data_IF_729378269881
#
_entry.id   IF_729378269881
#
_cell.length_a   1.000
_cell.length_b   1.000
_cell.length_c   1.000
_cell.angle_alpha   90.00
_cell.angle_beta   90.00
_cell.angle_gamma   90.00
#
_symmetry.space_group_name_H-M   'P 1'
#
loop_
_entity.id
_entity.type
_entity.pdbx_description
1 polymer ?
#
# COMPACT_ATOMS: atom_id res chain seq x y z
N UNK A 1 -4.58 18.55 -49.54
CA UNK A 1 -3.48 19.41 -49.19
C UNK A 1 -3.29 19.67 -47.38
N UNK A 2 -2.74 18.40 -46.53
CA UNK A 2 -1.50 18.10 -46.90
C UNK A 2 -0.41 19.17 -47.14
N UNK A 3 0.23 19.14 -45.85
CA UNK A 3 1.37 18.88 -45.30
C UNK A 3 2.45 18.41 -46.46
N UNK A 4 3.63 18.22 -46.07
CA UNK A 4 5.26 17.77 -45.22
C UNK A 4 5.66 18.77 -45.16
N UNK A 5 6.66 18.42 -43.90
CA UNK A 5 8.27 18.33 -44.18
C UNK A 5 8.77 18.76 -42.96
N UNK A 6 7.94 19.37 -41.80
CA UNK A 6 8.94 19.36 -40.91
C UNK A 6 8.93 18.94 -39.72
N UNK A 7 7.76 17.75 -39.41
CA UNK A 7 7.71 16.60 -38.46
C UNK A 7 8.32 15.84 -38.41
N UNK A 8 8.84 15.31 -39.77
CA UNK A 8 9.49 13.98 -40.29
C UNK A 8 10.66 13.86 -40.01
N UNK A 9 11.43 15.20 -39.76
CA UNK A 9 12.63 15.88 -39.98
C UNK A 9 13.05 15.51 -38.09
N UNK A 10 12.07 16.01 -37.23
CA UNK A 10 12.55 15.46 -35.90
C UNK A 10 11.56 14.35 -35.09
N UNK A 11 11.03 13.62 -35.87
CA UNK A 11 10.68 11.92 -35.45
C UNK A 11 11.63 11.02 -36.47
N UNK A 12 12.09 11.64 -37.22
CA UNK A 12 13.57 10.87 -38.07
C UNK A 12 15.14 11.02 -37.05
N UNK A 13 15.15 12.06 -36.24
CA UNK A 13 16.04 12.26 -35.36
C UNK A 13 15.88 11.40 -33.96
N UNK A 14 14.84 10.50 -34.18
CA UNK A 14 14.57 9.79 -32.70
C UNK A 14 14.07 8.17 -33.40
N UNK A 15 14.35 8.21 -34.27
CA UNK A 15 14.76 6.68 -35.38
C UNK A 15 15.77 6.43 -35.59
N UNK A 16 16.26 5.86 -35.04
CA UNK A 16 17.54 4.80 -35.33
C UNK A 16 19.21 5.75 -35.09
N UNK A 17 19.82 6.18 -34.39
CA UNK A 17 20.91 5.82 -33.79
C UNK A 17 20.93 4.81 -33.03
N UNK A 18 21.47 4.05 -33.74
CA UNK A 18 22.24 2.51 -33.18
C UNK A 18 23.00 2.95 -32.04
N UNK A 19 22.98 2.52 -30.66
CA UNK A 19 24.02 2.58 -29.46
C UNK A 19 24.76 1.78 -29.78
N UNK A 20 25.93 1.48 -30.77
CA UNK A 20 26.87 0.59 -30.60
C UNK A 20 27.83 1.82 -30.15
N UNK A 21 28.18 1.63 -28.91
CA UNK A 21 29.36 2.31 -28.56
C UNK A 21 29.73 0.75 -27.91
N UNK A 22 31.08 0.68 -28.01
CA UNK A 22 31.62 -0.34 -27.58
C UNK A 22 32.42 -0.85 -25.77
N UNK A 23 31.89 -1.27 -25.03
CA UNK A 23 32.61 -0.83 -24.07
C UNK A 23 34.07 -1.90 -23.84
N UNK A 24 35.15 -0.96 -24.74
CA UNK A 24 36.62 -1.57 -24.72
C UNK A 24 37.03 -2.30 -23.58
N UNK A 25 36.69 -2.05 -22.84
CA UNK A 25 37.72 -2.72 -21.63
C UNK A 25 37.04 -3.53 -20.44
N UNK A 26 36.80 -4.87 -20.84
CA UNK A 26 36.25 -5.93 -19.53
C UNK A 26 37.02 -6.56 -19.16
N UNK A 27 37.44 -6.82 -17.98
CA UNK A 27 38.30 -7.41 -17.06
C UNK A 27 37.69 -8.78 -16.48
N UNK A 28 37.84 -9.68 -16.74
CA UNK A 28 36.88 -11.31 -16.48
C UNK A 28 37.04 -11.15 -14.59
N UNK A 29 35.78 -10.99 -14.21
CA UNK A 29 35.92 -10.83 -12.68
C UNK A 29 35.15 -12.98 -12.18
N UNK A 30 36.36 -13.20 -11.25
CA UNK A 30 36.16 -14.46 -10.99
C UNK A 30 35.10 -14.60 -10.13
N UNK A 31 34.42 -15.45 -9.74
CA UNK A 31 32.61 -15.60 -8.79
C UNK A 31 33.46 -15.34 -7.29
N UNK A 32 33.27 -14.50 -6.65
CA UNK A 32 32.80 -14.13 -5.61
C UNK A 32 31.88 -13.00 -5.37
N UNK A 33 30.89 -12.33 -4.53
CA UNK A 33 30.08 -11.41 -4.62
C UNK A 33 30.56 -10.02 -5.12
N UNK A 34 29.23 -9.82 -5.88
CA UNK A 34 29.26 -8.57 -7.34
C UNK A 34 28.87 -7.66 -6.92
N UNK A 35 28.93 -6.67 -6.40
CA UNK A 35 28.69 -4.73 -6.62
C UNK A 35 28.25 -4.58 -7.78
N UNK A 36 26.81 -4.90 -8.65
CA UNK A 36 26.53 -4.36 -9.90
C UNK A 36 26.27 -2.83 -9.63
N UNK A 37 27.32 -2.06 -10.44
CA UNK A 37 27.18 -0.58 -10.42
C UNK A 37 26.55 -0.50 -12.31
N UNK A 38 25.84 0.19 -12.37
CA UNK A 38 25.55 0.52 -13.88
C UNK A 38 24.92 1.66 -14.22
N UNK A 39 25.60 1.80 -15.58
CA UNK A 39 25.24 3.28 -15.75
C UNK A 39 24.20 3.38 -16.94
N UNK A 40 23.11 4.20 -17.05
CA UNK A 40 21.84 3.73 -17.44
C UNK A 40 21.69 4.88 -18.36
N UNK A 41 22.26 5.39 -20.04
CA UNK A 41 22.02 6.18 -20.89
C UNK A 41 20.43 6.24 -20.71
N UNK A 42 20.08 7.43 -20.95
CA UNK A 42 18.42 7.86 -21.21
C UNK A 42 18.62 9.26 -22.01
N UNK A 43 18.00 8.93 -23.44
CA UNK A 43 17.48 9.76 -23.76
C UNK A 43 16.89 11.14 -23.64
N UNK A 44 17.34 12.62 -23.85
CA UNK A 44 16.94 13.42 -23.04
C UNK A 44 17.02 13.47 -22.01
N UNK A 45 17.98 12.63 -21.09
CA UNK A 45 18.26 13.03 -19.52
C UNK A 45 19.94 12.90 -19.14
N UNK A 46 20.68 11.93 -20.06
CA UNK A 46 21.81 11.48 -19.88
C UNK A 46 22.04 10.39 -19.39
N UNK A 47 23.90 9.96 -19.13
CA UNK A 47 24.38 8.83 -18.49
C UNK A 47 23.45 9.18 -16.74
N UNK A 48 22.59 8.47 -16.26
CA UNK A 48 22.06 8.29 -14.75
C UNK A 48 23.16 7.17 -14.38
N UNK A 49 24.34 7.30 -13.48
CA UNK A 49 24.86 6.54 -12.89
C UNK A 49 24.18 5.93 -11.57
N UNK A 50 24.05 4.62 -10.93
CA UNK A 50 23.26 3.83 -10.53
C UNK A 50 23.83 2.92 -9.62
N UNK A 51 24.11 2.70 -8.16
CA UNK A 51 24.46 1.93 -7.77
C UNK A 51 23.11 0.62 -7.32
N UNK A 52 23.36 -0.51 -7.54
CA UNK A 52 22.67 -1.39 -6.41
C UNK A 52 23.12 -1.59 -5.27
N UNK A 53 22.37 -1.00 -4.26
CA UNK A 53 22.90 -1.36 -2.81
C UNK A 53 22.75 -2.95 -2.57
N UNK A 54 23.43 -3.40 -1.81
CA UNK A 54 23.17 -5.10 -1.10
C UNK A 54 21.60 -5.54 -1.27
N UNK A 55 20.57 -4.29 -1.01
CA UNK A 55 19.18 -4.66 -0.78
C UNK A 55 18.18 -3.52 -1.97
N UNK A 56 18.97 -2.50 -3.01
CA UNK A 56 18.69 -1.99 -4.03
C UNK A 56 17.80 -0.85 -4.10
N UNK A 57 17.54 -0.14 -2.74
CA UNK A 57 16.81 0.80 -2.40
C UNK A 57 17.29 2.13 -2.72
N UNK A 58 16.52 3.36 -3.63
CA UNK A 58 16.55 4.19 -3.87
C UNK A 58 16.25 5.17 -2.48
N UNK A 59 17.13 6.09 -2.02
CA UNK A 59 17.26 7.07 -0.93
C UNK A 59 16.44 8.20 -1.20
N UNK A 60 15.35 8.20 -0.99
CA UNK A 60 14.05 8.72 -0.91
C UNK A 60 13.33 8.10 0.42
N UNK A 61 13.58 8.37 1.29
CA UNK A 61 12.50 7.93 2.18
C UNK A 61 11.01 8.32 2.48
N UNK A 62 10.63 9.62 2.06
CA UNK A 62 9.37 10.24 1.95
C UNK A 62 8.78 9.59 0.59
N UNK A 63 9.33 9.15 -0.66
CA UNK A 63 8.84 8.68 -1.72
C UNK A 63 8.57 7.38 -1.65
N UNK A 64 7.19 6.83 -2.21
CA UNK A 64 6.91 5.35 -2.53
C UNK A 64 7.07 6.00 -4.27
N UNK A 65 7.48 4.89 -4.61
CA UNK A 65 7.98 4.87 -6.02
C UNK A 65 8.11 3.39 -6.95
N UNK A 66 7.50 3.33 -8.27
CA UNK A 66 7.01 2.24 -9.22
C UNK A 66 7.22 2.56 -10.47
N UNK A 67 7.60 1.86 -11.50
CA UNK A 67 7.91 1.83 -12.21
C UNK A 67 7.77 0.59 -13.32
N UNK A 68 6.88 0.62 -14.23
CA UNK A 68 6.55 -0.43 -14.71
C UNK A 68 7.48 0.06 -16.51
N UNK A 69 8.14 -0.91 -16.62
CA UNK A 69 9.61 -1.10 -17.51
C UNK A 69 9.64 -2.31 -18.09
N UNK A 70 9.57 -2.00 -19.80
CA UNK A 70 9.82 -3.50 -20.98
C UNK A 70 10.97 -3.27 -20.69
N UNK A 71 11.70 -4.73 -20.57
CA UNK A 71 12.84 -5.05 -20.19
C UNK A 71 13.03 -6.64 -21.40
N UNK A 72 14.43 -6.34 -22.09
CA UNK A 72 14.84 -6.81 -22.65
C UNK A 72 16.49 -7.73 -22.27
N UNK A 73 16.89 -9.04 -22.28
CA UNK A 73 17.83 -9.47 -22.43
C UNK A 73 18.37 -10.42 -23.35
N UNK A 74 19.90 -9.71 -23.53
CA UNK A 74 20.72 -10.53 -24.78
C UNK A 74 21.59 -10.91 -23.93
N UNK A 75 22.09 -12.43 -24.32
CA UNK A 75 23.20 -12.68 -24.30
C UNK A 75 24.30 -12.90 -25.55
N UNK A 76 25.79 -12.66 -25.34
CA UNK A 76 26.42 -12.93 -26.19
C UNK A 76 27.50 -14.45 -25.60
N UNK A 77 27.89 -14.84 -26.53
CA UNK A 77 29.22 -15.84 -26.29
C UNK A 77 30.02 -15.82 -27.19
N UNK A 78 31.31 -16.46 -26.63
CA UNK A 78 32.59 -16.06 -27.00
C UNK A 78 32.62 -16.16 -28.72
N UNK A 79 31.65 -17.23 -29.26
CA UNK A 79 32.00 -17.38 -30.64
C UNK A 79 30.92 -16.77 -31.45
N UNK A 80 30.66 -15.80 -31.10
CA UNK A 80 29.78 -14.94 -31.99
C UNK A 80 29.69 -13.24 -31.34
N UNK A 81 30.21 -12.83 -32.00
CA UNK A 81 30.38 -11.35 -31.91
C UNK A 81 28.86 -10.43 -31.78
N UNK A 82 28.14 -10.96 -32.09
CA UNK A 82 26.00 -10.40 -32.05
C UNK A 82 25.55 -10.98 -30.61
N UNK A 83 24.89 -10.00 -29.82
CA UNK A 83 24.10 -10.53 -28.96
C UNK A 83 22.38 -11.14 -29.36
N UNK A 84 22.44 -12.02 -28.76
CA UNK A 84 21.20 -12.92 -29.18
C UNK A 84 19.76 -12.20 -28.11
N UNK A 85 18.75 -11.48 -28.25
CA UNK A 85 17.98 -11.88 -27.20
C UNK A 85 17.11 -13.08 -26.89
N UNK A 86 17.51 -13.53 -25.22
CA UNK A 86 17.09 -14.50 -25.22
C UNK A 86 15.55 -14.29 -24.23
N UNK A 87 15.38 -13.66 -23.50
CA UNK A 87 14.23 -13.06 -22.77
C UNK A 87 13.95 -11.98 -22.93
N UNK A 88 12.57 -11.48 -22.43
CA UNK A 88 12.17 -9.97 -22.36
C UNK A 88 10.56 -10.00 -22.13
N UNK A 89 10.36 -9.36 -20.73
CA UNK A 89 8.82 -9.29 -20.74
C UNK A 89 8.85 -7.47 -19.91
N UNK A 90 7.11 -7.23 -19.21
CA UNK A 90 7.09 -5.70 -18.58
C UNK A 90 7.64 -6.31 -17.46
N UNK A 91 8.54 -5.73 -16.42
CA UNK A 91 8.83 -5.36 -15.34
C UNK A 91 8.18 -4.52 -14.27
N UNK A 92 7.75 -5.15 -13.29
CA UNK A 92 7.56 -3.51 -11.98
C UNK A 92 9.07 -3.60 -11.21
N UNK A 93 9.52 -2.57 -11.30
CA UNK A 93 10.50 -2.38 -10.38
C UNK A 93 10.00 -1.03 -9.60
N UNK A 94 10.64 -0.94 -8.07
CA UNK A 94 9.75 0.08 -7.52
C UNK A 94 10.50 -0.01 -5.66
N UNK A 95 10.36 1.14 -5.02
CA UNK A 95 11.40 1.09 -3.83
C UNK A 95 10.99 -0.10 -2.62
N UNK A 96 9.78 -1.13 -3.03
CA UNK A 96 9.45 -1.91 -2.12
C UNK A 96 9.15 -3.34 -2.91
N UNK A 97 9.86 -3.10 -4.37
CA UNK A 97 9.59 -4.39 -5.42
C UNK A 97 10.31 -5.29 -5.10
N UNK A 98 10.80 -7.18 -5.04
CA UNK A 98 11.71 -7.36 -4.92
C UNK A 98 12.94 -7.23 -6.45
N UNK A 99 14.30 -7.38 -5.94
CA UNK A 99 15.17 -7.23 -7.32
C UNK A 99 15.20 -8.26 -8.34
N UNK A 100 15.14 -7.91 -9.81
CA UNK A 100 14.97 -8.54 -11.04
C UNK A 100 16.17 -10.01 -10.72
N UNK A 101 15.89 -10.98 -10.43
CA UNK A 101 17.35 -11.55 -10.00
C UNK A 101 16.99 -12.30 -11.80
N UNK A 102 18.26 -12.48 -12.04
CA UNK A 102 19.01 -12.99 -13.27
C UNK A 102 19.60 -14.36 -13.07
N UNK A 103 19.57 -15.42 -13.65
CA UNK A 103 20.05 -17.01 -13.66
C UNK A 103 21.22 -17.26 -14.53
N UNK A 104 22.44 -17.40 -14.52
CA UNK A 104 22.96 -17.47 -15.76
C UNK A 104 23.40 -19.26 -15.51
N UNK A 105 23.48 -20.36 -16.10
CA UNK A 105 22.94 -21.14 -15.93
C UNK A 105 24.57 -21.96 -17.51
N UNK A 106 24.65 -21.00 -18.05
CA UNK A 106 25.42 -21.65 -19.63
C UNK A 106 26.53 -20.73 -19.55
N UNK A 107 27.82 -21.59 -19.40
CA UNK A 107 29.42 -21.47 -18.64
C UNK A 107 29.59 -20.38 -19.91
N UNK A 108 29.10 -20.94 -21.52
CA UNK A 108 29.47 -20.28 -22.13
C UNK A 108 28.78 -18.74 -23.07
N UNK A 109 28.40 -18.43 -21.89
CA UNK A 109 27.68 -17.05 -22.30
C UNK A 109 28.90 -16.58 -21.24
N UNK A 110 29.22 -15.38 -22.23
CA UNK A 110 30.24 -14.13 -22.11
C UNK A 110 30.00 -12.24 -21.41
N UNK A 111 29.06 -12.38 -22.44
CA UNK A 111 28.37 -10.91 -22.31
C UNK A 111 26.35 -11.26 -22.04
N UNK A 112 26.28 -10.17 -21.00
CA UNK A 112 24.70 -10.29 -20.80
C UNK A 112 24.62 -8.79 -20.96
N UNK A 113 23.70 -8.21 -21.79
CA UNK A 113 22.93 -7.02 -22.20
C UNK A 113 21.72 -6.64 -21.69
N UNK A 114 21.45 -5.91 -21.36
CA UNK A 114 19.71 -5.27 -20.48
C UNK A 114 19.75 -4.50 -20.78
N UNK A 115 18.88 -3.87 -22.45
CA UNK A 115 17.53 -2.97 -22.63
C UNK A 115 16.41 -3.13 -22.20
N UNK A 116 16.62 -1.75 -21.62
CA UNK A 116 15.03 -1.28 -21.06
C UNK A 116 14.18 -0.08 -21.09
N UNK A 117 13.05 0.29 -21.12
CA UNK A 117 12.18 1.20 -21.69
C UNK A 117 11.42 1.25 -20.61
N UNK A 118 11.36 2.89 -20.20
CA UNK A 118 9.99 3.06 -19.03
C UNK A 118 8.67 2.57 -19.89
N UNK A 119 7.54 2.56 -19.40
CA UNK A 119 6.27 2.39 -20.02
C UNK A 119 5.32 3.11 -19.14
N UNK A 120 5.80 2.95 -17.76
CA UNK A 120 5.21 4.15 -16.56
C UNK A 120 5.76 4.24 -15.51
N UNK A 121 5.48 5.76 -15.17
CA UNK A 121 6.49 6.24 -13.52
C UNK A 121 5.24 6.59 -12.83
N UNK A 122 5.43 6.06 -11.84
CA UNK A 122 4.32 6.22 -10.12
C UNK A 122 5.39 6.75 -9.40
N UNK A 123 5.58 8.26 -8.59
CA UNK A 123 5.80 8.92 -7.60
C UNK A 123 4.98 9.15 -6.94
N UNK A 124 5.00 9.02 -5.71
CA UNK A 124 3.78 9.33 -4.28
C UNK A 124 4.58 9.35 -3.56
N UNK A 125 4.56 11.05 -3.39
CA UNK A 125 5.02 11.67 -2.25
C UNK A 125 4.43 11.43 -0.37
N UNK A 126 4.68 11.01 0.12
CA UNK A 126 4.34 10.94 1.45
C UNK A 126 4.08 12.10 2.04
N UNK A 127 2.13 12.41 2.56
CA UNK A 127 1.94 13.83 3.43
C UNK A 127 2.89 13.51 4.82
N UNK A 128 3.51 15.23 4.61
CA UNK A 128 4.27 15.72 5.86
C UNK A 128 3.48 16.03 7.21
N UNK A 129 2.11 15.97 6.61
CA UNK A 129 1.05 16.32 7.77
C UNK A 129 1.04 17.79 8.22
N UNK A 130 1.09 18.74 7.41
CA UNK A 130 1.36 19.88 7.45
C UNK A 130 0.12 20.51 7.39
N UNK A 131 -1.46 20.08 7.15
CA UNK A 131 -2.22 20.22 6.95
C UNK A 131 -3.64 19.55 7.74
N UNK A 132 -4.42 19.97 7.81
CA UNK A 132 -5.52 19.63 9.40
C UNK A 132 -6.20 20.16 10.20
N UNK A 133 -7.30 19.84 10.46
CA UNK A 133 -8.37 20.57 11.24
C UNK A 133 -7.47 20.86 13.03
N UNK A 134 -7.04 19.97 13.23
CA UNK A 134 -6.45 19.52 14.86
C UNK A 134 -4.82 19.78 14.28
N UNK A 135 -4.18 19.91 15.45
CA UNK A 135 -2.73 19.86 15.69
C UNK A 135 -2.37 18.85 17.20
N UNK A 136 -1.89 17.39 16.18
CA UNK A 136 -1.70 16.50 17.34
C UNK A 136 -0.04 16.69 17.82
N UNK A 137 0.24 17.18 19.11
CA UNK A 137 1.51 17.85 19.71
C UNK A 137 2.31 15.90 20.25
N UNK A 138 3.40 15.73 19.79
CA UNK A 138 3.97 14.94 19.96
C UNK A 138 5.36 15.40 20.84
N UNK A 139 6.13 14.49 20.99
CA UNK A 139 7.28 14.35 21.93
C UNK A 139 8.31 15.55 21.41
N UNK A 140 8.55 15.18 19.67
CA UNK A 140 9.55 15.43 19.17
C UNK A 140 8.89 16.85 18.08
N UNK A 141 8.05 16.55 17.47
CA UNK A 141 6.69 17.23 16.40
C UNK A 141 5.63 17.29 17.08
N UNK A 142 5.26 18.23 15.40
CA UNK A 142 3.70 18.17 16.12
C UNK A 142 3.13 17.45 14.35
N UNK A 143 1.82 17.29 13.96
CA UNK A 143 1.24 16.92 12.92
C UNK A 143 -0.06 17.39 13.07
N UNK A 144 -0.28 17.68 11.67
CA UNK A 144 -1.37 18.50 11.35
C UNK A 144 -2.73 17.40 10.53
N UNK A 145 -3.42 17.34 11.32
CA UNK A 145 -4.50 15.98 10.93
C UNK A 145 -6.02 16.72 11.07
N UNK A 146 -6.43 15.78 10.49
CA UNK A 146 -8.27 15.84 10.33
C UNK A 146 -9.09 14.97 11.26
N UNK A 147 -9.31 15.27 12.76
CA UNK A 147 -10.03 14.89 13.21
C UNK A 147 -10.94 13.82 12.95
N UNK A 148 -11.81 13.95 12.30
CA UNK A 148 -13.14 12.99 11.45
C UNK A 148 -12.27 12.05 10.81
N UNK A 149 -11.19 11.96 10.83
CA UNK A 149 -10.75 10.76 10.25
C UNK A 149 -9.78 9.33 10.87
N UNK A 150 -9.13 10.15 11.76
CA UNK A 150 -8.76 9.59 13.04
C UNK A 150 -10.00 8.79 13.82
N UNK A 151 -11.45 9.96 14.12
CA UNK A 151 -12.23 9.10 14.68
C UNK A 151 -13.21 8.25 13.62
N UNK A 152 -12.80 7.72 12.66
CA UNK A 152 -13.40 6.63 11.91
C UNK A 152 -12.56 5.43 11.89
N UNK A 153 -11.79 5.91 11.91
CA UNK A 153 -10.40 4.35 12.37
C UNK A 153 -10.46 3.94 14.08
N UNK A 154 -10.43 4.63 14.97
CA UNK A 154 -10.28 4.46 16.16
C UNK A 154 -11.42 5.27 16.71
N UNK A 155 -12.00 4.50 17.55
CA UNK A 155 -12.76 4.87 18.52
C UNK A 155 -12.21 5.23 19.99
N UNK A 156 -10.93 4.95 20.21
CA UNK A 156 -10.26 5.86 21.18
C UNK A 156 -9.36 7.11 20.82
N UNK A 157 -9.66 7.53 19.59
CA UNK A 157 -9.55 8.54 19.24
C UNK A 157 -10.38 9.44 19.23
N UNK A 158 -11.95 9.12 18.61
CA UNK A 158 -12.97 9.55 18.17
C UNK A 158 -13.17 10.35 19.87
N UNK A 159 -12.81 9.78 21.07
CA UNK A 159 -13.17 10.04 22.47
C UNK A 159 -12.43 10.67 22.83
N UNK A 160 -10.62 10.55 22.73
CA UNK A 160 -9.79 11.47 23.40
C UNK A 160 -9.71 12.72 22.33
N UNK A 161 -10.20 12.96 20.92
CA UNK A 161 -10.48 14.01 20.44
C UNK A 161 -12.05 14.86 20.39
N UNK A 162 -13.23 14.13 20.93
CA UNK A 162 -14.45 14.50 21.17
C UNK A 162 -14.82 16.17 21.29
N UNK A 163 -13.76 16.46 22.75
CA UNK A 163 -13.81 18.27 22.95
C UNK A 163 -12.61 19.03 22.28
N UNK A 164 -12.36 18.41 21.35
CA UNK A 164 -11.38 19.20 20.28
C UNK A 164 -11.80 19.95 18.94
N UNK A 165 -11.35 21.32 19.22
CA UNK A 165 -12.05 22.06 18.24
C UNK A 165 -11.16 22.21 17.05
N UNK A 166 -11.60 23.43 15.87
CA UNK A 166 -10.84 23.43 14.89
C UNK A 166 -9.49 24.38 15.30
N UNK A 167 -8.38 23.96 15.38
CA UNK A 167 -7.09 24.85 15.69
C UNK A 167 -6.43 24.53 16.61
N UNK A 168 -7.39 23.48 17.73
CA UNK A 168 -6.49 22.89 19.10
C UNK A 168 -5.29 22.42 18.40
N UNK A 169 -4.51 22.28 19.60
CA UNK A 169 -3.14 21.56 19.96
C UNK A 169 -3.87 20.39 20.95
N UNK A 170 -3.64 19.14 20.38
CA UNK A 170 -3.94 18.24 21.76
C UNK A 170 -2.65 17.30 21.77
N UNK A 171 -2.18 17.51 23.13
CA UNK A 171 -1.34 16.38 23.55
C UNK A 171 -0.96 15.46 23.43
N UNK A 172 -0.08 14.57 23.04
CA UNK A 172 -0.28 13.30 22.52
C UNK A 172 0.92 12.45 23.40
N UNK A 173 1.60 12.84 24.76
CA UNK A 173 2.60 13.13 25.64
C UNK A 173 3.45 12.42 24.65
N UNK A 174 4.36 11.37 25.59
CA UNK A 174 5.75 10.60 25.22
C UNK A 174 5.99 9.91 24.03
N UNK A 175 4.80 9.80 22.85
CA UNK A 175 4.85 8.82 21.96
C UNK A 175 5.54 9.62 20.90
N UNK A 176 6.00 8.36 20.27
CA UNK A 176 6.99 8.72 18.89
C UNK A 176 6.07 8.77 17.71
N UNK A 177 6.45 10.18 17.36
CA UNK A 177 5.22 10.58 15.74
C UNK A 177 5.75 9.43 14.77
N UNK A 178 6.97 9.14 14.59
CA UNK A 178 7.46 8.36 13.62
C UNK A 178 6.26 7.14 13.25
N UNK A 179 6.36 6.05 14.30
CA UNK A 179 5.06 4.85 14.34
C UNK A 179 3.85 5.19 14.24
N UNK A 180 3.38 6.80 14.94
CA UNK A 180 1.79 7.47 14.17
C UNK A 180 1.94 7.59 12.78
N UNK A 181 2.85 8.11 12.10
CA UNK A 181 2.70 8.55 10.67
C UNK A 181 2.86 7.37 9.75
N UNK A 182 3.40 6.26 10.71
CA UNK A 182 2.99 4.84 9.68
C UNK A 182 1.30 4.68 9.49
N UNK A 183 0.46 4.60 10.53
CA UNK A 183 -0.22 4.52 10.80
C UNK A 183 -1.21 5.78 9.81
N UNK A 184 -0.91 7.13 10.34
CA UNK A 184 -1.70 7.88 9.16
C UNK A 184 -1.62 7.77 7.63
N UNK A 185 -0.43 7.21 6.64
CA UNK A 185 -0.07 6.86 5.88
C UNK A 185 -1.18 5.88 5.67
N UNK A 186 -1.77 4.97 6.55
CA UNK A 186 -2.70 3.88 5.68
C UNK A 186 -4.08 4.77 6.40
N UNK A 187 -4.39 5.79 6.86
CA UNK A 187 -5.75 5.92 7.03
C UNK A 187 -5.78 7.37 5.93
N UNK A 188 -4.85 8.23 5.68
CA UNK A 188 -4.66 9.09 4.42
C UNK A 188 -4.70 7.93 3.37
N UNK A 189 -5.37 8.57 2.11
CA UNK A 189 -5.39 8.05 0.84
C UNK A 189 -4.17 8.16 -0.11
N UNK A 190 -3.13 7.48 0.77
CA UNK A 190 -1.68 7.36 0.28
C UNK A 190 -1.58 6.01 0.08
N UNK A 191 -0.98 5.77 -1.30
CA UNK A 191 -0.34 4.68 -2.16
C UNK A 191 0.67 3.72 -1.19
N UNK A 192 0.80 3.46 0.12
CA UNK A 192 2.07 3.33 0.91
C UNK A 192 1.25 1.92 1.59
N UNK A 193 2.18 0.93 0.86
CA UNK A 193 1.63 -0.89 1.14
C UNK A 193 1.97 -1.01 2.81
N UNK A 194 0.92 -2.07 3.20
CA UNK A 194 0.72 -2.28 4.32
C UNK A 194 1.94 -2.70 5.13
N UNK A 195 2.42 -3.26 4.67
CA UNK A 195 3.92 -4.23 5.17
C UNK A 195 5.15 -3.17 4.69
N UNK A 196 4.90 -2.05 4.47
CA UNK A 196 6.08 -0.90 4.15
C UNK A 196 7.09 -0.40 5.51
N UNK A 197 6.16 -0.75 6.39
CA UNK A 197 6.97 -0.90 7.88
C UNK A 197 6.02 -1.19 8.88
N UNK A 198 5.64 -2.62 9.09
CA UNK A 198 4.85 -3.53 9.06
C UNK A 198 4.75 -3.56 11.10
N UNK A 199 6.06 -3.64 11.47
CA UNK A 199 6.43 -3.29 12.81
C UNK A 199 6.08 -1.85 13.45
N UNK A 200 6.15 -0.62 13.37
CA UNK A 200 5.66 0.51 12.97
C UNK A 200 4.71 0.87 12.79
N UNK A 201 3.61 0.19 11.87
CA UNK A 201 2.40 -0.01 11.93
C UNK A 201 1.59 0.07 12.57
N UNK A 202 1.63 -1.92 13.31
CA UNK A 202 1.34 -2.34 13.91
C UNK A 202 1.52 -2.38 15.56
N UNK A 203 2.71 -1.53 16.31
CA UNK A 203 2.82 -0.62 17.37
C UNK A 203 1.96 0.42 17.81
N UNK A 204 1.36 1.26 16.09
CA UNK A 204 0.77 2.58 16.58
C UNK A 204 -0.62 1.54 16.76
N UNK A 205 -0.94 1.12 15.17
CA UNK A 205 -2.47 0.51 15.13
C UNK A 205 -3.11 0.05 16.43
N UNK A 206 -2.13 -0.95 17.32
CA UNK A 206 -2.79 -1.53 18.17
C UNK A 206 -2.49 -0.52 19.71
N UNK A 207 -1.64 0.79 19.90
CA UNK A 207 -1.29 1.25 20.81
C UNK A 207 -2.34 2.66 20.88
N UNK A 208 -2.90 2.66 19.67
CA UNK A 208 -4.10 4.24 19.51
C UNK A 208 -5.63 3.19 19.01
N UNK A 209 -5.40 2.04 19.42
CA UNK A 209 -6.32 0.77 19.23
C UNK A 209 -7.53 1.31 17.59
N UNK A 210 -6.34 1.93 16.38
CA UNK A 210 -6.70 1.56 15.24
C UNK A 210 -7.90 0.36 14.61
N UNK A 211 -8.59 0.04 14.62
CA UNK A 211 -9.52 -1.27 14.98
C UNK A 211 -9.40 -1.82 13.63
N UNK A 212 -10.13 -0.35 12.50
CA UNK A 212 -9.92 -0.50 11.12
C UNK A 212 -8.60 -0.78 10.66
N UNK A 213 -7.47 -0.40 10.93
CA UNK A 213 -5.97 -0.63 10.14
C UNK A 213 -5.81 -1.82 10.92
N UNK A 214 -5.86 -2.25 12.43
CA UNK A 214 -5.56 -3.68 12.86
C UNK A 214 -6.37 -4.25 11.86
N UNK A 215 -7.27 -4.86 11.33
CA UNK A 215 -8.19 -5.73 10.92
C UNK A 215 -7.55 -5.90 9.20
N UNK A 216 -6.81 -4.84 8.63
CA UNK A 216 -6.10 -4.49 7.48
C UNK A 216 -5.03 -5.27 8.15
N UNK A 217 -4.16 -5.53 8.77
CA UNK A 217 -2.90 -6.12 9.10
C UNK A 217 -3.49 -7.51 9.30
N UNK A 218 -4.59 -7.18 10.18
CA UNK A 218 -4.85 -8.97 10.35
C UNK A 218 -4.94 -9.53 8.90
N UNK A 219 -5.79 -9.33 8.24
CA UNK A 219 -5.88 -9.53 6.80
C UNK A 219 -4.81 -9.76 6.24
N UNK A 220 -3.70 -8.97 5.93
CA UNK A 220 -2.39 -9.09 5.82
C UNK A 220 -1.78 -10.53 5.45
N UNK A 221 -1.47 -10.41 6.98
CA UNK A 221 -0.96 -11.34 8.04
C UNK A 221 -1.72 -12.89 7.44
N UNK A 222 -2.96 -13.42 7.85
CA UNK A 222 -3.36 -14.32 7.54
C UNK A 222 -3.37 -14.45 5.95
N UNK A 223 -3.34 -13.73 5.22
CA UNK A 223 -3.90 -14.26 3.87
C UNK A 223 -2.56 -13.97 3.60
N UNK A 224 -0.95 -13.98 3.97
CA UNK A 224 -0.04 -13.94 3.22
C UNK A 224 0.63 -15.51 2.67
N UNK A 225 0.93 -15.69 1.66
CA UNK A 225 0.70 -17.21 1.14
C UNK A 225 2.16 -17.41 1.41
N UNK A 226 3.40 -17.01 1.50
CA UNK A 226 4.81 -17.56 1.52
C UNK A 226 5.37 -17.74 2.78
N UNK A 227 4.02 -17.81 3.92
CA UNK A 227 4.86 -18.12 4.97
C UNK A 227 3.73 -19.30 5.71
N UNK A 228 4.55 -20.08 6.12
CA UNK A 228 3.43 -21.21 6.96
C UNK A 228 2.47 -20.89 7.91
N UNK A 229 1.76 -21.47 8.60
CA UNK A 229 0.71 -20.80 9.67
C UNK A 229 1.50 -20.47 11.08
N UNK A 230 2.25 -21.29 11.38
CA UNK A 230 3.27 -21.49 12.49
C UNK A 230 4.07 -20.56 12.49
N UNK A 231 4.73 -19.78 11.41
CA UNK A 231 5.53 -18.39 11.31
C UNK A 231 4.00 -17.51 11.12
N UNK A 232 3.46 -17.25 10.81
CA UNK A 232 2.48 -16.57 10.94
C UNK A 232 2.14 -15.94 12.42
N UNK A 233 1.85 -16.67 13.21
CA UNK A 233 1.61 -17.09 14.64
C UNK A 233 2.66 -16.32 15.17
N UNK A 234 3.62 -16.94 15.35
CA UNK A 234 5.32 -17.02 15.71
C UNK A 234 5.32 -14.96 15.28
N UNK A 235 5.37 -14.46 14.09
CA UNK A 235 5.05 -13.03 13.50
C UNK A 235 4.13 -12.31 14.50
N UNK A 236 2.88 -12.95 14.42
CA UNK A 236 2.16 -12.08 14.91
C UNK A 236 2.34 -12.19 16.72
N UNK A 237 3.05 -12.63 17.42
CA UNK A 237 3.11 -12.59 18.80
C UNK A 237 4.07 -11.67 18.76
N UNK A 238 4.88 -11.38 17.77
CA UNK A 238 6.20 -10.07 17.90
C UNK A 238 5.55 -8.97 17.54
N UNK A 239 4.51 -9.00 16.55
CA UNK A 239 4.13 -7.95 16.32
C UNK A 239 2.93 -7.47 17.63
N UNK A 240 3.10 -8.16 18.73
CA UNK A 240 2.07 -7.91 19.50
C UNK A 240 0.45 -7.59 18.92
N UNK A 241 -0.14 -8.49 18.32
CA UNK A 241 -1.15 -8.96 17.10
C UNK A 241 -2.33 -9.64 17.90
N UNK A 242 -2.97 -9.52 18.60
CA UNK A 242 -3.74 -11.02 19.36
C UNK A 242 -4.78 -11.44 18.52
N UNK A 243 -5.61 -10.50 17.60
CA UNK A 243 -6.38 -10.84 16.74
C UNK A 243 -5.65 -11.54 15.89
N UNK A 244 -4.63 -11.32 14.80
CA UNK A 244 -4.27 -12.18 14.00
C UNK A 244 -4.10 -13.45 14.22
N UNK A 245 -3.60 -13.80 15.95
CA UNK A 245 -3.27 -15.24 15.91
C UNK A 245 -4.71 -15.75 16.61
N UNK A 246 -5.99 -15.06 17.03
CA UNK A 246 -7.37 -15.70 17.16
C UNK A 246 -8.00 -16.43 15.77
N UNK A 247 -7.60 -15.42 14.58
CA UNK A 247 -8.58 -15.82 13.38
C UNK A 247 -7.84 -16.75 12.71
N UNK A 248 -6.32 -16.88 12.87
CA UNK A 248 -5.59 -18.22 12.33
C UNK A 248 -5.80 -19.15 12.61
N UNK A 249 -5.84 -19.20 14.30
CA UNK A 249 -6.16 -20.42 15.05
C UNK A 249 -7.83 -20.90 14.75
N UNK A 250 -8.57 -20.19 14.62
CA UNK A 250 -9.90 -19.92 14.41
C UNK A 250 -10.26 -20.33 12.91
N UNK A 251 -9.71 -20.17 11.98
CA UNK A 251 -9.59 -20.94 10.52
C UNK A 251 -9.03 -22.21 10.53
N UNK A 252 -7.69 -22.22 11.06
CA UNK A 252 -6.98 -23.37 11.33
C UNK A 252 -8.10 -24.93 11.93
N UNK A 253 -8.48 -24.40 12.63
CA UNK A 253 -9.44 -25.68 13.90
C UNK A 253 -11.15 -25.63 12.70
N UNK A 254 -11.62 -24.50 12.25
CA UNK A 254 -12.66 -24.80 10.97
C UNK A 254 -12.13 -25.82 10.30
N UNK A 255 -11.20 -25.78 9.57
CA UNK A 255 -10.48 -26.73 8.24
C UNK A 255 -9.91 -27.72 8.86
N UNK A 256 -9.60 -27.96 9.83
CA UNK A 256 -9.27 -29.20 10.86
C UNK A 256 -7.51 -29.35 10.71
N UNK A 257 -6.97 -28.08 10.51
CA UNK A 257 -5.56 -28.01 9.88
C UNK A 257 -4.80 -27.92 11.53
N UNK A 258 -5.47 -27.45 12.13
CA UNK A 258 -4.66 -27.07 13.93
C UNK A 258 -4.74 -28.30 14.27
N UNK A 259 -5.65 -29.52 14.41
CA UNK A 259 -5.73 -30.83 14.97
C UNK A 259 -4.74 -31.59 14.80
N UNK A 260 -4.29 -31.23 13.11
CA UNK A 260 -3.16 -32.24 12.52
C UNK A 260 -1.71 -31.54 12.76
N UNK A 261 -1.24 -30.39 13.19
CA UNK A 261 -0.62 -29.98 13.38
C UNK A 261 0.29 -30.33 14.82
N UNK A 262 -0.95 -30.22 15.79
CA UNK A 262 -0.67 -30.91 17.52
C UNK A 262 -0.24 -32.19 17.24
N UNK A 263 -1.41 -33.05 16.00
CA UNK A 263 -0.73 -34.86 15.97
C UNK A 263 0.41 -34.57 15.74
N UNK A 264 1.26 -33.78 15.10
CA UNK A 264 2.14 -34.22 14.22
C UNK A 264 3.41 -33.53 15.24
N UNK A 265 3.07 -32.95 16.67
CA UNK A 265 3.97 -32.91 17.40
C UNK A 265 3.89 -31.08 18.35
N UNK A 266 3.40 -30.24 17.49
CA UNK A 266 3.36 -28.92 17.90
C UNK A 266 2.89 -28.54 19.61
N UNK A 267 3.45 -28.69 20.71
CA UNK A 267 2.71 -28.10 22.01
C UNK A 267 2.86 -26.64 21.75
N UNK A 268 1.24 -25.96 21.61
CA UNK A 268 1.51 -24.38 21.24
C UNK A 268 1.72 -23.93 22.58
N UNK A 269 1.58 -24.27 24.05
CA UNK A 269 1.37 -23.91 25.62
C UNK A 269 3.53 -23.40 25.53
N UNK A 270 4.01 -24.58 25.14
CA UNK A 270 5.39 -24.73 25.15
C UNK A 270 5.86 -23.43 24.16
N UNK A 271 5.45 -23.35 22.75
CA UNK A 271 6.14 -23.06 21.94
C UNK A 271 5.58 -21.09 21.74
N UNK A 272 4.62 -21.19 22.42
CA UNK A 272 3.84 -19.62 22.01
C UNK A 272 3.72 -19.42 23.33
N UNK A 273 4.20 -19.96 24.96
CA UNK A 273 3.61 -19.37 26.03
C UNK A 273 1.97 -19.12 26.48
N UNK A 274 2.59 -19.48 28.08
CA UNK A 274 1.21 -20.10 28.76
C UNK A 274 -0.33 -18.95 28.43
N UNK A 275 0.40 -17.77 28.16
CA UNK A 275 -0.78 -16.79 28.37
C UNK A 275 -1.27 -16.76 26.70
N UNK A 276 -0.51 -16.67 26.21
CA UNK A 276 -0.87 -16.90 24.50
C UNK A 276 -1.88 -17.74 24.09
N UNK A 277 -1.51 -19.02 25.12
CA UNK A 277 -2.49 -20.55 24.74
C UNK A 277 -3.31 -19.95 25.47
N UNK A 278 -3.44 -19.75 26.68
CA UNK A 278 -4.73 -19.60 27.71
C UNK A 278 -5.58 -18.50 27.09
N UNK A 279 -5.36 -17.75 26.66
CA UNK A 279 -6.02 -16.30 27.02
C UNK A 279 -6.29 -16.11 25.34
N UNK A 280 -5.74 -16.69 24.45
CA UNK A 280 -6.02 -16.57 22.75
C UNK A 280 -6.43 -17.85 22.01
N UNK A 281 -5.76 -18.65 22.08
CA UNK A 281 -5.68 -19.80 21.20
C UNK A 281 -7.14 -20.70 21.79
N UNK A 282 -6.95 -21.16 23.21
CA UNK A 282 -8.27 -21.77 23.50
C UNK A 282 -9.51 -21.10 23.22
N UNK A 283 -9.48 -20.05 23.53
CA UNK A 283 -10.98 -19.49 23.33
C UNK A 283 -11.06 -19.65 21.46
N UNK A 284 -10.01 -19.11 21.23
CA UNK A 284 -10.07 -18.98 19.45
C UNK A 284 -11.06 -20.91 19.00
N UNK A 285 -10.02 -21.64 19.99
CA UNK A 285 -10.81 -23.07 19.48
C UNK A 285 -11.83 -23.43 19.75
N UNK A 286 -11.98 -23.14 20.74
CA UNK A 286 -13.43 -23.34 21.42
C UNK A 286 -14.86 -22.52 20.68
N UNK A 287 -14.62 -21.09 20.31
CA UNK A 287 -15.45 -20.31 19.56
C UNK A 287 -15.51 -21.46 17.87
N UNK A 288 -14.19 -21.59 17.42
CA UNK A 288 -14.48 -22.71 16.48
C UNK A 288 -15.07 -23.70 15.96
N UNK A 289 -15.62 -24.20 17.55
CA UNK A 289 -16.00 -26.21 17.90
C UNK A 289 -17.26 -25.32 17.60
N UNK A 290 -17.52 -24.40 18.19
CA UNK A 290 -19.75 -24.01 18.69
C UNK A 290 -20.05 -23.31 17.59
N UNK A 291 -19.26 -22.63 16.35
CA UNK A 291 -19.63 -21.84 15.05
C UNK A 291 -19.82 -22.86 14.17
N UNK A 292 -20.74 -22.95 13.19
CA UNK A 292 -20.71 -23.36 12.11
C UNK A 292 -19.78 -23.25 10.76
N UNK A 293 -19.31 -23.86 10.04
CA UNK A 293 -18.60 -23.83 8.88
C UNK A 293 -18.59 -22.48 8.17
N UNK A 294 -17.43 -22.07 8.05
CA UNK A 294 -16.86 -20.78 7.46
C UNK A 294 -17.68 -19.41 7.58
N UNK A 295 -18.15 -19.48 9.35
CA UNK A 295 -18.64 -17.77 9.78
C UNK A 295 -17.42 -17.40 10.29
N UNK A 296 -17.06 -16.03 10.09
CA UNK A 296 -15.92 -15.48 10.14
C UNK A 296 -15.73 -15.22 11.65
N UNK A 297 -14.54 -15.31 11.99
CA UNK A 297 -14.25 -15.07 13.43
C UNK A 297 -14.90 -13.66 14.14
N UNK A 298 -14.85 -12.71 13.32
CA UNK A 298 -15.34 -11.41 13.58
C UNK A 298 -15.74 -10.74 12.51
N UNK A 299 -16.71 -10.01 12.92
CA UNK A 299 -16.92 -8.95 12.02
C UNK A 299 -16.33 -7.74 11.50
N UNK A 300 -16.25 -7.88 9.96
CA UNK A 300 -15.18 -6.75 9.68
C UNK A 300 -15.56 -5.18 10.28
N UNK A 301 -14.59 -4.36 10.43
CA UNK A 301 -14.59 -2.90 11.06
C UNK A 301 -15.57 -2.52 10.54
N UNK A 302 -15.32 -2.27 8.91
CA UNK A 302 -16.28 -1.18 8.07
C UNK A 302 -16.99 -2.42 6.90
N UNK A 303 -18.07 -2.85 8.49
CA UNK A 303 -18.94 -3.60 7.30
C UNK A 303 -20.50 -2.58 6.18
N UNK A 304 -20.45 -2.58 5.64
CA UNK A 304 -21.42 -2.24 4.51
C UNK A 304 -21.57 -0.43 4.42
N UNK A 305 -20.99 -0.20 4.51
CA UNK A 305 -20.80 1.70 4.64
C UNK A 305 -22.40 2.35 3.55
N UNK A 306 -23.33 2.39 4.88
CA UNK A 306 -24.56 3.14 4.28
C UNK A 306 -24.71 4.21 4.29
N UNK A 307 -24.12 5.06 3.48
CA UNK A 307 -23.99 6.60 2.78
C UNK A 307 -25.60 7.14 2.60
N UNK A 308 -26.68 6.48 2.48
CA UNK A 308 -27.77 7.17 2.65
C UNK A 308 -28.69 7.15 3.68
N UNK A 309 -28.20 6.33 4.63
CA UNK A 309 -29.12 7.14 6.35
C UNK A 309 -28.07 7.58 6.82
N UNK A 310 -28.61 9.03 7.78
CA UNK A 310 -27.86 9.30 8.74
C UNK A 310 -27.37 8.35 9.73
N UNK A 311 -26.20 8.99 10.42
CA UNK A 311 -25.17 8.17 11.18
C UNK A 311 -26.26 8.24 12.54
N UNK A 312 -26.80 6.87 13.64
CA UNK A 312 -27.53 6.67 14.49
C UNK A 312 -27.50 7.25 15.59
N UNK A 313 -26.09 8.04 15.70
CA UNK A 313 -26.34 8.32 17.05
C UNK A 313 -26.65 10.42 16.38
N UNK A 314 -27.89 10.72 17.24
CA UNK A 314 -28.26 12.24 16.74
C UNK A 314 -28.05 13.25 17.91
N UNK A 315 -26.87 12.98 18.32
CA UNK A 315 -25.94 13.88 19.38
C UNK A 315 -24.73 15.00 18.75
N UNK A 316 -24.80 15.75 17.34
CA UNK A 316 -23.65 16.51 17.52
C UNK A 316 -23.03 15.40 16.19
N UNK A 317 -23.06 15.05 15.72
CA UNK A 317 -22.10 14.64 14.46
C UNK A 317 -21.59 15.29 13.90
N UNK A 318 -20.69 16.08 14.38
CA UNK A 318 -19.42 17.30 13.57
C UNK A 318 -18.79 16.73 12.44
N UNK A 319 -18.64 15.23 12.62
CA UNK A 319 -17.39 13.77 11.65
C UNK A 319 -18.26 14.12 10.41
N UNK A 320 -19.98 14.35 10.38
CA UNK A 320 -20.61 13.83 8.86
C UNK A 320 -20.80 14.99 8.43
N UNK A 321 -20.62 15.16 6.81
CA UNK A 321 -21.46 16.25 5.96
C UNK A 321 -22.14 15.32 5.12
N UNK A 322 -23.05 16.16 4.68
CA UNK A 322 -23.94 16.03 3.08
C UNK A 322 -23.74 16.26 2.04
N UNK A 323 -23.88 14.90 1.31
CA UNK A 323 -23.05 15.33 -0.12
C UNK A 323 -24.12 14.71 -0.84
N UNK A 324 -24.49 15.88 -2.05
CA UNK A 324 -25.89 16.05 -3.28
C UNK A 324 -25.21 15.26 -4.31
N UNK A 325 -25.72 14.21 -4.90
CA UNK A 325 -25.49 13.66 -5.89
C UNK A 325 -26.72 13.26 -6.88
N UNK A 326 -26.55 14.17 -8.21
CA UNK A 326 -27.78 13.80 -9.21
C UNK A 326 -29.54 13.99 -8.00
N UNK A 327 -29.38 14.77 -7.19
CA UNK A 327 -30.68 15.36 -6.02
C UNK A 327 -30.62 14.07 -4.56
N UNK A 328 -29.67 13.03 -4.96
CA UNK A 328 -29.59 12.15 -4.00
C UNK A 328 -28.40 12.38 -2.99
N UNK A 329 -29.65 12.51 -1.13
CA UNK A 329 -28.28 12.93 -0.49
C UNK A 329 -27.63 11.81 -0.06
N UNK A 330 -25.99 11.88 -0.02
CA UNK A 330 -25.26 10.77 1.17
C UNK A 330 -24.42 11.10 1.83
N UNK A 331 -24.80 11.05 3.65
CA UNK A 331 -24.02 10.98 4.49
C UNK A 331 -22.53 10.93 4.71
N UNK A 332 -21.31 11.36 4.14
CA UNK A 332 -19.98 11.26 4.59
C UNK A 332 -19.42 12.01 5.19
N UNK A 333 -18.15 11.02 5.93
CA UNK A 333 -17.26 11.67 6.74
C UNK A 333 -16.21 12.63 6.47
N UNK A 334 -16.69 13.73 7.06
CA UNK A 334 -16.05 14.88 6.61
C UNK A 334 -14.80 14.86 6.52
N UNK A 335 -13.93 14.48 6.66
CA UNK A 335 -12.41 13.94 6.91
C UNK A 335 -12.09 13.41 5.58
N UNK A 336 -12.94 12.53 5.46
CA UNK A 336 -12.25 12.04 3.82
C UNK A 336 -12.64 12.91 2.67
N UNK A 337 -13.64 13.53 2.53
CA UNK A 337 -14.11 15.09 1.92
C UNK A 337 -13.10 16.14 2.08
N UNK A 338 -12.19 16.39 2.97
CA UNK A 338 -11.23 17.78 3.30
C UNK A 338 -9.83 16.85 2.65
N UNK A 339 -9.58 15.65 2.31
CA UNK A 339 -8.25 14.91 2.02
C UNK A 339 -8.30 14.81 1.17
N UNK A 340 -9.69 14.64 0.24
CA UNK A 340 -9.87 14.34 -1.27
C UNK A 340 -10.51 15.75 -2.24
N UNK A 341 -9.63 17.18 -1.56
CA UNK A 341 -10.07 18.28 -1.80
C UNK A 341 -11.66 18.56 -1.80
N UNK A 342 -12.31 19.11 -1.00
CA UNK A 342 -13.54 19.13 -0.59
C UNK A 342 -14.21 20.46 -1.88
N UNK A 343 -12.89 21.62 -1.93
CA UNK A 343 -13.54 23.11 -2.27
C UNK A 343 -14.13 22.62 -3.78
N UNK A 344 -13.58 21.34 -4.64
CA UNK A 344 -14.06 20.87 -6.19
C UNK A 344 -15.44 20.49 -6.03
N UNK A 345 -16.24 20.95 -4.67
CA UNK A 345 -17.90 20.85 -4.62
C UNK A 345 -17.96 21.87 -4.35
N UNK A 346 -19.73 21.95 -5.21
CA UNK A 346 -20.45 23.20 -5.10
C UNK A 346 -21.43 23.20 -3.75
N UNK A 347 -21.45 24.48 -3.07
CA UNK A 347 -22.16 24.67 -1.71
C UNK A 347 -23.73 24.97 -1.85
N UNK A 348 -24.54 24.34 -0.95
CA UNK A 348 -25.72 24.24 -0.44
C UNK A 348 -25.64 25.55 -0.17
N UNK A 349 -27.34 26.13 0.04
CA UNK A 349 -27.26 26.87 1.56
C UNK A 349 -27.23 26.82 2.47
N UNK A 350 -26.61 25.48 3.06
CA UNK A 350 -27.06 25.14 4.49
C UNK A 350 -25.46 24.22 4.32
N UNK A 351 -24.70 24.34 3.66
CA UNK A 351 -22.83 23.63 3.82
C UNK A 351 -22.78 22.37 3.27
N UNK A 352 -23.83 21.94 2.78
CA UNK A 352 -23.91 20.53 1.90
C UNK A 352 -22.94 20.92 0.78
N UNK A 353 -22.43 19.88 0.23
CA UNK A 353 -21.64 19.79 -0.91
C UNK A 353 -22.25 18.65 -1.74
N UNK A 354 -22.46 19.72 -2.73
CA UNK A 354 -22.64 19.39 -4.32
C UNK A 354 -21.88 18.80 -5.48
N UNK A 355 -21.87 17.57 -5.92
CA UNK A 355 -21.32 17.04 -6.96
C UNK A 355 -21.76 17.53 -8.40
N UNK A 356 -20.82 18.35 -8.81
CA UNK A 356 -20.94 18.96 -10.35
C UNK A 356 -20.56 17.41 -11.68
N UNK A 357 -21.76 16.84 -12.04
CA UNK A 357 -21.40 15.99 -12.65
C UNK A 357 -21.28 16.24 -14.02
N UNK A 358 -20.13 16.49 -14.67
CA UNK A 358 -19.74 16.55 -16.01
C UNK A 358 -20.83 16.14 -17.57
N UNK A 359 -21.19 16.27 -18.41
CA UNK A 359 -21.68 15.65 -19.79
C UNK A 359 -20.72 14.37 -19.56
N UNK A 360 -19.53 14.50 -19.67
CA UNK A 360 -18.29 13.35 -19.90
C UNK A 360 -18.43 12.25 -18.93
N UNK A 361 -18.42 12.86 -17.70
CA UNK A 361 -18.90 11.83 -16.54
C UNK A 361 -20.09 10.93 -16.55
N UNK A 362 -20.94 11.74 -16.87
CA UNK A 362 -22.46 10.67 -17.66
C UNK A 362 -22.39 10.08 -18.48
N UNK A 363 -21.68 10.66 -19.69
CA UNK A 363 -21.69 9.51 -21.16
C UNK A 363 -20.98 8.43 -20.97
N UNK A 364 -19.46 8.36 -20.22
CA UNK A 364 -18.75 7.41 -19.41
C UNK A 364 -19.62 6.16 -18.47
N UNK A 365 -20.49 6.85 -17.79
CA UNK A 365 -21.75 6.16 -16.92
C UNK A 365 -22.54 4.96 -17.92
N UNK A 366 -22.96 6.00 -18.68
CA UNK A 366 -23.84 5.43 -19.75
C UNK A 366 -23.37 4.86 -20.84
N UNK A 367 -22.08 4.67 -20.84
CA UNK A 367 -21.51 3.48 -21.76
C UNK A 367 -21.68 2.43 -20.87
N UNK A 368 -21.31 2.06 -19.55
CA UNK A 368 -21.27 0.97 -18.59
C UNK A 368 -22.35 0.53 -18.10
N UNK A 369 -23.71 1.19 -18.60
CA UNK A 369 -25.12 1.11 -18.22
C UNK A 369 -25.02 1.28 -16.67
N UNK A 370 -23.99 2.34 -15.80
CA UNK A 370 -24.07 2.59 -14.58
C UNK A 370 -24.31 3.97 -14.36
N UNK A 371 -25.17 4.96 -13.09
CA UNK A 371 -25.33 6.31 -13.18
C UNK A 371 -24.17 7.03 -11.72
N UNK A 372 -24.02 8.17 -12.16
CA UNK A 372 -22.76 8.40 -11.44
C UNK A 372 -23.21 8.42 -9.69
N UNK A 373 -24.20 8.17 -9.29
CA UNK A 373 -24.63 7.94 -8.20
C UNK A 373 -23.95 6.34 -7.83
N UNK A 374 -24.43 5.49 -8.71
CA UNK A 374 -24.05 4.00 -8.49
C UNK A 374 -22.72 4.29 -8.23
N UNK A 375 -21.71 4.87 -9.23
CA UNK A 375 -20.17 4.75 -8.93
C UNK A 375 -19.75 5.28 -7.85
N UNK A 376 -20.16 6.83 -6.89
CA UNK A 376 -19.82 7.37 -6.19
C UNK A 376 -20.25 5.88 -4.73
N UNK A 377 -21.38 5.43 -4.90
CA UNK A 377 -21.22 4.48 -3.93
C UNK A 377 -20.76 3.30 -4.06
N UNK A 378 -19.71 2.92 -5.11
CA UNK A 378 -18.82 1.92 -5.10
C UNK A 378 -17.41 1.63 -4.48
N UNK A 379 -17.28 3.29 -4.70
CA UNK A 379 -15.65 3.89 -5.10
C UNK A 379 -15.19 3.84 -3.29
#
# INVERSE_FOLDING_TARGET
MESEDSDESLLAALSAVTCAEEFTDFIPLPAIDYKIVFSVSVAGIGILPAEFATNGEGKFSNLEWKYIMQIRFRVGTAESDTDRVVDGDLFEIGKRYPPIVIRINDENIRRVRIEMKFVEMLHNFLPKFEYGDITLKFKDETLQVYKALLSLHSNYMAEKLKYAEEGDIVDMGDTDANDFKELLYQIYPTKRPIWANLKSLTRAAVGFQADGIIDRITSYIVNYESMYMEQKITEAIKLELPSAIEELVYKAEQDGYWVDIIRNGLNPELEYGDAIYNYIILPAVAKAKTLPLGTPVRDQFFKEINFRNPPKNDHDDNDTVILIVNGTKLYVNKGIMKVNNDAMFGRGNKGEMIVQVSCELAEECAKINKTPLYIVEVS
#
